data_IF_947504812202
#
_entry.id   IF_947504812202
#
_cell.length_a   1.000
_cell.length_b   1.000
_cell.length_c   1.000
_cell.angle_alpha   90.00
_cell.angle_beta   90.00
_cell.angle_gamma   90.00
#
_symmetry.space_group_name_H-M   'P 1'
#
loop_
_entity.id
_entity.type
_entity.pdbx_description
1 polymer ?
#
# COMPACT_ATOMS: atom_id res chain seq x y z
N UNK A 1 -0.20 40.61 10.40
CA UNK A 1 -1.17 39.39 9.76
C UNK A 1 0.09 38.76 8.94
N UNK A 2 0.02 37.31 8.86
CA UNK A 2 1.01 36.91 7.97
C UNK A 2 0.31 37.30 7.03
N UNK A 3 1.26 37.58 5.55
CA UNK A 3 1.09 38.21 4.47
C UNK A 3 0.76 37.05 3.67
N UNK A 4 0.03 37.47 2.72
CA UNK A 4 -0.52 35.94 2.09
C UNK A 4 0.24 35.14 1.15
N UNK A 5 1.62 35.93 0.95
CA UNK A 5 2.57 35.55 -0.21
C UNK A 5 3.54 33.87 1.29
N UNK A 6 3.47 34.38 2.31
CA UNK A 6 4.31 33.35 3.14
C UNK A 6 2.84 32.16 3.46
N UNK A 7 1.61 31.99 3.35
CA UNK A 7 0.76 31.20 2.92
C UNK A 7 0.65 30.56 1.74
N UNK A 8 0.74 30.93 0.70
CA UNK A 8 0.95 30.92 -0.72
C UNK A 8 1.74 29.81 -0.68
N UNK A 9 3.60 30.14 -0.30
CA UNK A 9 4.69 29.20 -0.38
C UNK A 9 4.52 28.51 0.62
N UNK A 10 4.21 28.26 1.56
CA UNK A 10 3.80 27.06 2.46
C UNK A 10 2.70 26.04 1.80
N UNK A 11 1.73 26.56 1.07
CA UNK A 11 0.73 25.16 0.37
C UNK A 11 1.59 24.93 -0.81
N UNK A 12 2.75 25.36 -1.33
CA UNK A 12 3.36 25.08 -2.56
C UNK A 12 4.04 24.11 -1.66
N UNK A 13 4.95 24.67 -0.88
CA UNK A 13 5.60 23.21 -0.06
C UNK A 13 5.41 22.15 -0.07
N UNK A 14 4.13 21.91 0.71
CA UNK A 14 3.36 21.00 1.02
C UNK A 14 2.35 19.92 -0.20
N UNK A 15 2.46 20.64 -1.04
CA UNK A 15 1.43 20.32 -2.25
C UNK A 15 3.04 19.68 -3.20
N UNK A 16 4.06 20.03 -3.15
CA UNK A 16 5.17 19.25 -3.62
C UNK A 16 6.26 18.55 -3.04
N UNK A 17 6.10 18.49 -1.91
CA UNK A 17 5.89 17.41 -0.73
C UNK A 17 5.21 16.48 -0.87
N UNK A 18 4.03 16.58 -0.92
CA UNK A 18 2.88 14.93 -1.57
C UNK A 18 2.90 14.83 -2.81
N UNK A 19 3.36 15.22 -3.72
CA UNK A 19 3.53 14.71 -4.92
C UNK A 19 4.65 13.86 -5.02
N UNK A 20 5.92 14.36 -4.42
CA UNK A 20 7.36 13.78 -3.98
C UNK A 20 7.16 12.83 -3.33
N UNK A 21 6.66 12.64 -2.62
CA UNK A 21 6.19 11.19 -1.16
C UNK A 21 5.28 10.31 -2.18
N UNK A 22 4.36 10.73 -3.08
CA UNK A 22 3.58 9.66 -3.90
C UNK A 22 4.52 9.44 -5.07
N UNK A 23 5.41 10.11 -5.40
CA UNK A 23 6.14 10.11 -6.71
C UNK A 23 7.29 8.60 -6.13
N UNK A 24 7.69 8.79 -4.80
CA UNK A 24 8.77 7.85 -4.11
C UNK A 24 7.92 6.44 -4.03
N UNK A 25 6.61 6.43 -3.23
CA UNK A 25 5.83 5.67 -3.03
C UNK A 25 5.75 4.35 -4.57
N UNK A 26 5.28 5.21 -5.78
CA UNK A 26 5.14 4.78 -6.85
C UNK A 26 6.66 4.14 -7.28
N UNK A 27 7.87 4.95 -7.36
CA UNK A 27 9.11 3.88 -7.46
C UNK A 27 9.42 2.94 -6.51
N UNK A 28 9.41 2.91 -5.50
CA UNK A 28 9.35 1.47 -4.63
C UNK A 28 8.35 0.56 -5.08
N UNK A 29 6.99 0.80 -5.40
CA UNK A 29 6.29 -0.70 -6.35
C UNK A 29 6.89 -0.68 -8.00
N UNK A 30 7.20 0.15 -8.24
CA UNK A 30 8.05 0.18 -9.78
C UNK A 30 8.79 -1.36 -9.73
N UNK A 31 10.02 -0.32 -8.61
CA UNK A 31 11.14 -1.12 -8.23
C UNK A 31 11.13 -2.49 -7.96
N UNK A 32 10.00 -3.24 -6.83
CA UNK A 32 9.39 -3.84 -6.42
C UNK A 32 9.12 -5.22 -6.99
N UNK A 33 7.77 -4.08 -8.21
CA UNK A 33 7.71 -4.86 -9.06
C UNK A 33 8.96 -5.78 -9.88
N UNK A 34 9.79 -4.93 -10.49
CA UNK A 34 10.84 -5.35 -11.40
C UNK A 34 11.65 -6.42 -10.63
N UNK A 35 11.88 -6.51 -9.67
CA UNK A 35 12.31 -7.49 -8.62
C UNK A 35 11.89 -8.68 -8.33
N UNK A 36 10.53 -8.71 -8.65
CA UNK A 36 9.26 -10.18 -8.54
C UNK A 36 9.19 -10.83 -9.23
N UNK A 37 9.24 -10.15 -10.87
CA UNK A 37 9.21 -10.34 -12.32
C UNK A 37 10.86 -10.89 -12.16
N UNK A 38 11.55 -10.64 -12.00
CA UNK A 38 13.31 -11.15 -12.54
C UNK A 38 13.32 -12.35 -11.88
N UNK A 39 13.15 -12.19 -10.53
CA UNK A 39 13.34 -13.56 -9.55
C UNK A 39 12.30 -14.68 -10.36
N UNK A 40 13.89 -16.06 -10.41
CA UNK A 40 13.56 -17.41 -10.75
C UNK A 40 12.85 -18.15 -9.46
N UNK A 41 13.45 -17.44 -8.77
CA UNK A 41 13.10 -18.31 -7.46
C UNK A 41 11.40 -19.06 -6.78
N UNK A 42 10.96 -18.00 -6.67
CA UNK A 42 9.67 -18.19 -6.46
C UNK A 42 8.27 -17.60 -7.15
N UNK A 43 7.72 -18.85 -7.86
CA UNK A 43 6.42 -18.79 -8.63
C UNK A 43 5.72 -18.04 -8.63
N UNK A 44 5.00 -17.68 -7.43
CA UNK A 44 3.80 -17.27 -6.76
C UNK A 44 4.42 -15.11 -7.32
N UNK A 45 5.28 -14.88 -6.96
CA UNK A 45 6.15 -14.11 -6.76
C UNK A 45 5.77 -13.01 -8.17
N UNK A 46 6.40 -14.08 -9.11
CA UNK A 46 6.53 -13.91 -10.38
C UNK A 46 5.16 -13.82 -11.33
N UNK A 47 4.10 -14.29 -10.94
CA UNK A 47 2.79 -14.48 -11.59
C UNK A 47 2.45 -13.69 -11.05
N UNK A 48 2.53 -12.91 -9.92
CA UNK A 48 1.47 -12.38 -9.20
C UNK A 48 2.15 -11.18 -8.33
N UNK A 49 3.54 -9.88 -9.17
CA UNK A 49 4.49 -9.08 -8.40
C UNK A 49 3.62 -8.12 -7.91
N UNK A 50 3.99 -8.11 -6.45
CA UNK A 50 3.65 -6.54 -5.53
C UNK A 50 2.69 -7.30 -4.91
N UNK A 51 1.56 -8.08 -5.69
CA UNK A 51 0.47 -8.67 -4.71
C UNK A 51 1.11 -10.07 -3.77
N UNK A 52 1.61 -10.88 -3.97
CA UNK A 52 2.13 -11.69 -3.28
C UNK A 52 2.61 -11.46 -2.37
N UNK A 53 3.30 -10.03 -2.14
CA UNK A 53 3.52 -9.65 -0.45
C UNK A 53 2.62 -9.47 0.55
N UNK A 54 1.11 -9.40 0.35
CA UNK A 54 0.16 -9.29 1.02
C UNK A 54 -0.44 -10.27 1.27
N UNK A 55 -0.12 -11.59 0.92
CA UNK A 55 -0.66 -12.89 0.95
C UNK A 55 -0.91 -12.98 3.04
N UNK A 56 0.00 -12.76 3.81
CA UNK A 56 0.00 -12.39 4.71
C UNK A 56 -1.11 -11.70 5.54
N UNK A 57 -1.28 -10.24 4.84
CA UNK A 57 -2.21 -9.84 5.31
C UNK A 57 -3.71 -10.16 5.10
N UNK A 58 -4.24 -10.67 3.87
CA UNK A 58 -5.10 -11.73 3.51
C UNK A 58 -5.44 -12.43 3.91
N UNK A 59 -4.32 -13.68 4.50
CA UNK A 59 -4.83 -14.47 5.46
C UNK A 59 -4.82 -14.04 6.88
N UNK A 60 -4.47 -13.19 7.20
CA UNK A 60 -4.88 -12.33 8.61
C UNK A 60 -6.68 -12.30 8.82
N UNK A 61 -6.54 -11.68 7.61
CA UNK A 61 -8.27 -10.57 7.76
C UNK A 61 -9.22 -11.94 7.28
N UNK A 62 -8.80 -12.65 6.17
CA UNK A 62 -9.94 -13.69 5.97
C UNK A 62 -10.20 -14.87 7.63
N UNK A 63 -9.15 -14.65 8.26
CA UNK A 63 -9.37 -15.41 9.39
C UNK A 63 -10.54 -14.42 10.01
N UNK A 64 -10.05 -13.53 10.32
CA UNK A 64 -11.28 -12.59 10.93
C UNK A 64 -12.66 -12.64 10.43
N UNK A 65 -13.05 -12.16 9.17
CA UNK A 65 -14.23 -12.54 8.58
C UNK A 65 -14.62 -13.99 8.35
N UNK A 66 -13.54 -15.44 8.67
CA UNK A 66 -14.31 -16.74 9.33
C UNK A 66 -14.82 -16.27 10.35
N UNK A 67 -14.36 -16.01 11.43
CA UNK A 67 -14.70 -15.49 12.70
C UNK A 67 -15.86 -15.34 12.85
N UNK A 68 -16.32 -13.87 12.23
CA UNK A 68 -16.92 -13.50 12.35
C UNK A 68 -18.49 -13.74 11.91
N UNK A 69 -18.08 -14.35 10.25
CA UNK A 69 -19.56 -14.90 10.00
C UNK A 69 -20.19 -16.22 10.34
N UNK A 70 -18.92 -16.79 11.53
CA UNK A 70 -19.17 -18.39 12.44
C UNK A 70 -19.33 -17.70 13.95
N UNK A 71 -18.74 -16.98 14.18
CA UNK A 71 -19.85 -16.32 15.88
C UNK A 71 -20.98 -15.73 15.86
N UNK A 72 -21.22 -15.20 14.47
CA UNK A 72 -22.60 -14.67 14.88
C UNK A 72 -23.87 -15.88 14.33
N UNK A 73 -23.89 -17.30 14.14
CA UNK A 73 -24.83 -18.26 13.87
C UNK A 73 -24.72 -19.35 15.12
N UNK A 74 -23.83 -18.82 16.30
CA UNK A 74 -23.91 -19.43 17.20
C UNK A 74 -24.57 -18.46 18.58
N UNK A 75 -25.22 -17.27 18.66
CA UNK A 75 -26.19 -16.57 19.40
C UNK A 75 -27.13 -16.97 18.79
N UNK A 76 -28.19 -17.86 17.95
CA UNK A 76 -29.31 -18.16 18.44
C UNK A 76 -29.50 -19.68 18.21
#
# INVERSE_FOLDING_TARGET
MPDSNYMIAALEIMAFAFIFVIGLIALVIVVVFTLDITQRKHAIRRNYPVVAHFRYAFETLGKFFRQYFFAMDREE
#
